data_IF_344922507263
#
_entry.id   IF_344922507263
#
_cell.length_a   1.000
_cell.length_b   1.000
_cell.length_c   1.000
_cell.angle_alpha   90.00
_cell.angle_beta   90.00
_cell.angle_gamma   90.00
#
_symmetry.space_group_name_H-M   'P 1'
#
loop_
_entity.id
_entity.type
_entity.pdbx_description
1 polymer ?
#
# COMPACT_ATOMS: atom_id res chain seq x y z
N UNK A 1 -19.66 16.20 -41.13
CA UNK A 1 -19.61 14.73 -41.66
C UNK A 1 -19.13 13.65 -42.53
N UNK A 2 -19.95 14.45 -43.92
CA UNK A 2 -19.99 13.81 -45.53
C UNK A 2 -18.50 14.05 -46.05
N UNK A 3 -17.50 14.64 -45.67
CA UNK A 3 -16.29 15.12 -46.28
C UNK A 3 -15.04 14.59 -45.99
N UNK A 4 -15.56 13.52 -44.23
CA UNK A 4 -13.92 12.95 -44.19
C UNK A 4 -14.39 11.38 -44.05
N UNK A 5 -15.21 11.34 -44.64
CA UNK A 5 -15.54 9.50 -45.28
C UNK A 5 -15.14 8.92 -45.86
N UNK A 6 -14.19 9.35 -47.08
CA UNK A 6 -13.13 8.90 -48.11
C UNK A 6 -12.03 8.07 -47.47
N UNK A 7 -12.17 7.45 -46.53
CA UNK A 7 -11.73 5.82 -47.29
C UNK A 7 -12.56 4.81 -46.10
N UNK A 8 -12.83 4.22 -46.81
CA UNK A 8 -14.34 2.33 -46.57
C UNK A 8 -14.21 2.16 -45.13
N UNK A 9 -12.86 2.20 -44.17
CA UNK A 9 -12.95 2.07 -43.12
C UNK A 9 -13.49 2.37 -42.47
N UNK A 10 -14.24 3.56 -41.67
CA UNK A 10 -15.13 4.36 -40.61
C UNK A 10 -16.84 3.98 -40.28
N UNK A 11 -17.08 3.52 -42.07
CA UNK A 11 -18.88 3.25 -42.62
C UNK A 11 -19.28 2.21 -41.07
N UNK A 12 -18.88 1.32 -40.82
CA UNK A 12 -19.55 0.78 -39.72
C UNK A 12 -19.97 1.23 -38.80
N UNK A 13 -18.86 2.17 -37.96
CA UNK A 13 -19.51 3.21 -36.97
C UNK A 13 -19.76 3.71 -37.15
N UNK A 14 -20.89 4.57 -38.33
CA UNK A 14 -21.63 5.32 -38.10
C UNK A 14 -23.49 4.43 -38.67
N UNK A 15 -23.00 3.42 -38.27
CA UNK A 15 -24.07 1.95 -38.52
C UNK A 15 -25.02 2.32 -37.54
N UNK A 16 -24.56 3.09 -36.43
CA UNK A 16 -25.47 3.14 -35.03
C UNK A 16 -25.44 4.09 -34.73
N UNK A 17 -26.69 4.77 -34.51
CA UNK A 17 -27.51 6.24 -34.05
C UNK A 17 -27.03 6.44 -32.39
N UNK A 18 -26.47 5.04 -31.93
CA UNK A 18 -25.56 5.80 -30.25
C UNK A 18 -24.13 5.97 -30.54
N UNK A 19 -23.54 5.60 -31.06
CA UNK A 19 -22.23 6.17 -31.26
C UNK A 19 -22.37 7.46 -32.40
N UNK A 20 -22.82 7.80 -32.96
CA UNK A 20 -23.10 9.17 -33.77
C UNK A 20 -23.36 10.12 -32.25
N UNK A 21 -24.53 10.10 -31.43
CA UNK A 21 -24.43 10.82 -30.20
C UNK A 21 -23.64 11.22 -29.16
N UNK A 22 -22.56 9.80 -29.05
CA UNK A 22 -21.84 9.39 -28.14
C UNK A 22 -20.73 10.45 -28.81
N UNK A 23 -20.26 10.29 -29.97
CA UNK A 23 -19.24 10.93 -30.09
C UNK A 23 -19.25 12.72 -30.53
N UNK A 24 -20.64 12.78 -30.85
CA UNK A 24 -21.42 14.10 -31.85
C UNK A 24 -20.42 15.16 -30.24
N UNK A 25 -20.59 14.82 -28.78
CA UNK A 25 -20.28 16.07 -28.20
C UNK A 25 -18.99 16.20 -28.03
N UNK A 26 -17.77 15.21 -28.70
CA UNK A 26 -16.40 15.48 -28.27
C UNK A 26 -15.76 16.07 -29.38
N UNK A 27 -16.55 16.17 -30.78
CA UNK A 27 -16.27 16.96 -31.68
C UNK A 27 -16.21 18.69 -31.58
N UNK A 28 -14.99 18.99 -32.39
CA UNK A 28 -14.79 20.41 -32.23
C UNK A 28 -15.54 21.35 -33.48
N UNK A 29 -15.14 22.70 -33.68
CA UNK A 29 -15.70 23.20 -34.97
C UNK A 29 -14.82 23.33 -36.04
N UNK A 30 -12.95 22.44 -35.46
CA UNK A 30 -12.12 22.13 -36.59
C UNK A 30 -11.51 20.93 -36.52
N UNK A 31 -11.70 20.08 -37.17
CA UNK A 31 -11.11 18.79 -37.04
C UNK A 31 -10.18 17.60 -37.84
N UNK A 32 -8.78 17.58 -37.26
CA UNK A 32 -7.83 16.55 -38.07
C UNK A 32 -8.00 15.39 -38.29
N UNK A 33 -7.47 14.68 -39.21
CA UNK A 33 -7.88 13.54 -39.33
C UNK A 33 -7.42 12.98 -37.97
N UNK A 34 -6.35 12.67 -37.68
CA UNK A 34 -6.00 12.16 -36.39
C UNK A 34 -6.45 13.17 -35.37
N UNK A 35 -7.53 13.96 -34.48
CA UNK A 35 -8.21 14.50 -33.72
C UNK A 35 -9.60 13.35 -33.75
N UNK A 36 -10.19 13.34 -35.19
CA UNK A 36 -11.42 12.77 -35.48
C UNK A 36 -11.29 11.55 -35.27
N UNK A 37 -10.49 10.55 -35.48
CA UNK A 37 -10.22 9.31 -35.46
C UNK A 37 -9.86 8.44 -33.85
N UNK A 38 -9.11 9.94 -32.97
CA UNK A 38 -8.88 9.74 -31.78
C UNK A 38 -10.60 10.00 -30.45
N UNK A 39 -11.19 10.60 -30.99
CA UNK A 39 -12.80 11.06 -30.63
C UNK A 39 -13.37 10.04 -30.73
N UNK A 40 -13.33 9.53 -32.54
CA UNK A 40 -14.27 8.13 -32.29
C UNK A 40 -13.86 6.58 -31.54
N UNK A 41 -12.51 6.82 -31.20
CA UNK A 41 -12.09 5.83 -30.58
C UNK A 41 -12.74 5.79 -28.82
N UNK A 42 -12.61 7.03 -28.57
CA UNK A 42 -13.14 7.69 -27.51
C UNK A 42 -14.99 7.38 -26.81
N UNK A 43 -15.28 7.62 -28.03
CA UNK A 43 -16.71 7.04 -28.38
C UNK A 43 -17.52 5.90 -28.18
N UNK A 44 -16.17 5.03 -28.75
CA UNK A 44 -16.39 3.35 -28.75
C UNK A 44 -15.99 3.06 -27.65
N UNK A 45 -15.08 3.28 -26.86
CA UNK A 45 -14.42 2.40 -25.34
C UNK A 45 -15.51 3.71 -24.27
N UNK A 46 -16.66 4.63 -24.49
CA UNK A 46 -17.41 5.17 -23.98
C UNK A 46 -16.76 6.37 -22.75
N UNK A 47 -15.65 6.88 -23.36
CA UNK A 47 -14.91 8.02 -22.42
C UNK A 47 -14.83 9.28 -22.48
N UNK A 48 -15.45 10.30 -22.21
CA UNK A 48 -15.28 11.55 -22.55
C UNK A 48 -14.46 12.46 -22.75
N UNK A 49 -12.96 11.63 -22.35
CA UNK A 49 -11.99 12.36 -22.66
C UNK A 49 -11.16 11.60 -23.97
N UNK A 50 -10.81 12.20 -24.70
CA UNK A 50 -10.11 11.95 -25.94
C UNK A 50 -8.86 11.56 -25.80
N UNK A 51 -8.24 11.55 -24.78
CA UNK A 51 -6.19 10.95 -25.03
C UNK A 51 -6.87 9.61 -25.30
N UNK A 52 -5.33 9.51 -25.81
CA UNK A 52 -4.98 7.86 -25.46
C UNK A 52 -5.42 6.69 -24.28
N UNK A 53 -4.57 7.63 -22.85
CA UNK A 53 -4.64 7.34 -21.77
C UNK A 53 -5.87 6.65 -21.35
N UNK A 54 -6.85 7.70 -21.67
CA UNK A 54 -8.19 7.28 -21.15
C UNK A 54 -8.89 6.07 -22.00
N UNK A 55 -8.42 6.21 -23.32
CA UNK A 55 -8.81 5.34 -24.29
C UNK A 55 -8.33 3.52 -23.65
N UNK A 56 -6.82 3.29 -23.47
CA UNK A 56 -6.52 2.33 -22.96
C UNK A 56 -6.70 1.95 -21.71
N UNK A 57 -7.12 2.68 -20.96
CA UNK A 57 -7.75 2.48 -19.32
C UNK A 57 -8.47 1.37 -19.37
N UNK A 58 -9.77 2.09 -20.50
CA UNK A 58 -11.47 1.62 -20.68
C UNK A 58 -11.19 0.28 -20.83
N UNK A 59 -10.14 0.03 -21.98
CA UNK A 59 -9.65 -1.17 -22.74
C UNK A 59 -9.08 -2.61 -21.73
N UNK A 60 -8.43 -2.18 -21.23
CA UNK A 60 -7.79 -2.84 -20.34
C UNK A 60 -8.69 -3.26 -19.04
N UNK A 61 -9.15 -1.98 -18.56
CA UNK A 61 -10.58 -2.19 -17.34
C UNK A 61 -11.34 -3.49 -18.06
N UNK A 62 -11.88 -3.14 -19.08
CA UNK A 62 -12.76 -4.17 -19.90
C UNK A 62 -12.45 -5.91 -20.10
N UNK A 63 -10.95 -5.67 -20.63
CA UNK A 63 -9.99 -7.09 -20.83
C UNK A 63 -10.18 -8.21 -19.62
N UNK A 64 -9.87 -7.11 -18.08
CA UNK A 64 -9.88 -7.33 -16.41
C UNK A 64 -11.15 -8.38 -16.05
N UNK A 65 -11.91 -7.93 -16.53
CA UNK A 65 -13.12 -8.51 -16.37
C UNK A 65 -13.70 -9.91 -17.42
N UNK A 66 -12.68 -9.89 -18.22
CA UNK A 66 -13.01 -11.07 -18.86
C UNK A 66 -13.56 -10.62 -20.55
N UNK A 67 -14.41 -9.58 -20.81
CA UNK A 67 -14.70 -9.17 -22.11
C UNK A 67 -13.62 -8.24 -22.73
N UNK A 68 -14.13 -8.07 -24.22
CA UNK A 68 -13.38 -7.66 -24.75
C UNK A 68 -14.24 -6.69 -25.83
N UNK A 69 -15.71 -5.95 -25.89
CA UNK A 69 -16.60 -5.82 -26.82
C UNK A 69 -16.13 -4.57 -27.06
N UNK A 70 -15.76 -3.86 -26.90
CA UNK A 70 -15.09 -2.41 -27.21
C UNK A 70 -14.46 -3.12 -27.81
N UNK A 71 -13.02 -3.62 -27.66
CA UNK A 71 -11.66 -3.48 -28.76
C UNK A 71 -12.56 -4.28 -29.67
N UNK A 72 -13.52 -5.10 -29.79
CA UNK A 72 -13.72 -5.72 -30.99
C UNK A 72 -14.56 -4.73 -32.00
N UNK A 73 -15.32 -3.82 -31.49
CA UNK A 73 -15.69 -2.61 -32.30
C UNK A 73 -14.71 -1.86 -32.44
N UNK A 74 -13.35 -1.93 -31.79
CA UNK A 74 -12.25 -0.93 -32.26
C UNK A 74 -11.79 -1.64 -33.92
N UNK A 75 -11.83 -3.26 -33.74
CA UNK A 75 -11.88 -3.51 -34.86
C UNK A 75 -12.67 -4.00 -36.26
N UNK A 76 -14.04 -3.53 -35.67
CA UNK A 76 -14.86 -3.81 -36.41
C UNK A 76 -15.18 -2.57 -37.15
N UNK A 77 -14.49 -1.26 -36.19
CA UNK A 77 -14.72 0.36 -37.20
C UNK A 77 -13.01 0.60 -37.69
N UNK A 78 -12.12 -0.68 -37.99
CA UNK A 78 -10.96 -0.79 -38.49
C UNK A 78 -9.68 0.82 -37.86
N UNK A 79 -10.27 0.62 -36.70
CA UNK A 79 -9.68 1.33 -35.65
C UNK A 79 -8.84 0.75 -35.31
N UNK A 80 -8.20 0.04 -35.03
CA UNK A 80 -6.79 -1.03 -34.21
C UNK A 80 -5.67 -0.46 -34.78
N UNK A 81 -5.75 -0.60 -36.26
CA UNK A 81 -3.97 0.30 -37.08
C UNK A 81 -3.70 1.62 -36.20
N UNK A 82 -4.86 2.57 -36.36
CA UNK A 82 -4.60 3.88 -35.67
C UNK A 82 -4.52 3.82 -34.28
N UNK A 83 -4.79 3.30 -33.59
CA UNK A 83 -5.05 2.64 -31.76
C UNK A 83 -3.20 2.69 -31.51
N UNK A 84 -2.77 2.00 -32.22
CA UNK A 84 -1.41 0.81 -31.90
C UNK A 84 -0.54 2.20 -32.43
N UNK A 85 -0.81 2.58 -33.41
CA UNK A 85 0.05 3.88 -33.91
C UNK A 85 -0.18 4.81 -32.88
N UNK A 86 -0.83 5.25 -32.29
CA UNK A 86 -0.58 6.30 -31.12
C UNK A 86 -0.14 5.83 -29.83
N UNK A 87 -0.14 4.36 -29.44
CA UNK A 87 0.37 3.80 -28.49
C UNK A 87 2.22 4.23 -28.63
N UNK A 88 2.78 3.61 -30.02
CA UNK A 88 3.60 3.53 -30.15
C UNK A 88 4.08 4.98 -30.38
N UNK A 89 3.44 5.73 -30.94
CA UNK A 89 4.16 7.30 -30.62
C UNK A 89 4.18 7.99 -29.54
N UNK A 90 3.14 7.49 -28.58
CA UNK A 90 3.32 8.68 -27.25
C UNK A 90 3.81 7.49 -26.20
N UNK A 91 4.18 6.15 -26.22
CA UNK A 91 5.02 4.80 -25.05
C UNK A 91 5.60 4.45 -25.55
N UNK A 92 6.21 4.26 -27.26
CA UNK A 92 7.45 4.03 -27.97
C UNK A 92 6.76 2.34 -27.69
N UNK A 93 5.88 2.03 -27.50
CA UNK A 93 5.91 0.09 -27.90
C UNK A 93 5.59 -0.05 -29.20
N UNK A 94 6.99 -0.70 -29.80
CA UNK A 94 6.34 -1.65 -30.72
C UNK A 94 6.43 -3.26 -30.71
N UNK A 95 6.04 -3.95 -31.15
CA UNK A 95 5.02 -5.12 -31.39
C UNK A 95 4.71 -5.81 -33.33
N UNK A 96 5.08 -6.89 -33.09
CA UNK A 96 4.85 -7.56 -34.43
C UNK A 96 3.40 -7.66 -34.30
N UNK A 97 2.96 -8.38 -33.15
CA UNK A 97 1.29 -8.36 -33.22
C UNK A 97 0.63 -7.75 -31.88
N UNK A 98 0.88 -6.80 -31.91
CA UNK A 98 0.31 -5.45 -30.70
C UNK A 98 -0.94 -6.23 -30.45
N UNK A 99 -1.33 -5.93 -28.79
CA UNK A 99 -2.34 -6.65 -28.50
C UNK A 99 -2.37 -6.19 -26.87
N UNK A 100 -3.62 -5.74 -26.34
CA UNK A 100 -3.39 -5.13 -24.84
C UNK A 100 -2.99 -5.73 -24.20
N UNK A 101 -2.85 -7.52 -23.91
CA UNK A 101 -2.12 -7.94 -23.16
C UNK A 101 -0.81 -8.06 -23.60
N UNK A 102 -0.14 -7.66 -24.84
CA UNK A 102 1.25 -7.66 -25.04
C UNK A 102 1.82 -6.37 -24.49
N UNK A 103 0.92 -5.23 -24.72
CA UNK A 103 1.18 -3.82 -24.64
C UNK A 103 1.16 -3.77 -22.82
N UNK A 104 0.52 -4.90 -22.30
CA UNK A 104 0.57 -4.61 -20.65
C UNK A 104 1.55 -5.30 -20.10
N UNK A 105 2.09 -6.21 -20.29
CA UNK A 105 3.30 -6.93 -20.37
C UNK A 105 4.65 -6.45 -20.20
N UNK A 106 4.43 -5.49 -21.33
CA UNK A 106 5.77 -5.02 -22.03
C UNK A 106 5.84 -3.76 -20.55
N UNK A 107 4.53 -3.00 -20.44
CA UNK A 107 4.56 -1.83 -19.33
C UNK A 107 5.19 -2.52 -18.29
N UNK A 108 4.42 -3.42 -17.66
CA UNK A 108 4.50 -4.06 -16.30
C UNK A 108 6.12 -4.33 -16.18
N UNK A 109 6.82 -5.23 -17.27
CA UNK A 109 8.47 -5.12 -17.38
C UNK A 109 9.18 -4.33 -17.48
N UNK A 110 8.77 -3.35 -18.53
CA UNK A 110 9.63 -1.89 -18.08
C UNK A 110 9.57 -0.92 -17.22
N UNK A 111 8.35 -0.79 -16.65
CA UNK A 111 8.55 -0.04 -15.81
C UNK A 111 9.12 -0.33 -14.46
N UNK A 112 9.08 -1.86 -14.31
CA UNK A 112 10.02 -2.98 -13.15
C UNK A 112 11.05 -2.98 -13.43
N UNK A 113 11.62 -3.21 -14.48
CA UNK A 113 13.35 -2.50 -14.90
C UNK A 113 13.88 -1.63 -14.82
N UNK A 114 13.11 -0.34 -14.88
CA UNK A 114 13.47 1.14 -14.70
C UNK A 114 13.58 1.01 -13.02
N UNK A 115 12.72 0.76 -12.25
CA UNK A 115 12.94 0.59 -10.61
C UNK A 115 14.12 0.00 -9.94
N UNK A 116 14.52 -0.78 -10.60
CA UNK A 116 15.57 -2.26 -10.29
C UNK A 116 17.26 -1.35 -11.20
N UNK A 117 16.98 -0.36 -11.62
CA UNK A 117 18.20 0.26 -12.32
C UNK A 117 19.05 -0.34 -13.55
N UNK A 118 17.67 -0.90 -14.25
CA UNK A 118 17.71 -1.35 -16.24
C UNK A 118 17.13 -0.15 -16.80
N UNK A 119 17.82 -0.64 -18.17
CA UNK A 119 17.27 0.47 -18.94
C UNK A 119 15.91 -0.08 -19.46
N UNK A 120 15.39 0.92 -20.10
CA UNK A 120 13.83 0.80 -20.54
C UNK A 120 13.64 0.92 -22.20
N UNK A 121 13.35 -0.14 -22.60
CA UNK A 121 12.81 0.27 -24.32
C UNK A 121 11.31 1.42 -24.55
N UNK A 122 10.58 1.93 -23.04
CA UNK A 122 9.40 2.23 -23.52
C UNK A 122 9.69 3.76 -22.94
N UNK A 123 9.21 5.01 -23.59
CA UNK A 123 9.00 6.63 -23.59
C UNK A 123 9.04 7.14 -21.74
N UNK A 124 9.44 7.69 -21.03
CA UNK A 124 9.15 8.21 -20.19
C UNK A 124 7.58 8.27 -19.65
N UNK A 125 6.80 9.13 -21.08
CA UNK A 125 5.50 8.66 -20.94
C UNK A 125 4.36 7.76 -20.82
N UNK A 126 5.40 6.51 -20.60
CA UNK A 126 4.10 5.06 -20.61
C UNK A 126 4.61 4.87 -19.22
N UNK A 127 5.56 5.45 -18.23
CA UNK A 127 5.95 5.76 -17.43
C UNK A 127 4.82 6.15 -16.20
N UNK A 128 4.18 7.51 -17.11
CA UNK A 128 3.56 8.30 -15.79
C UNK A 128 1.77 7.67 -16.44
N UNK A 129 2.07 7.05 -17.36
CA UNK A 129 -0.08 6.57 -17.90
C UNK A 129 0.73 5.10 -16.84
N UNK A 130 1.54 3.66 -16.58
CA UNK A 130 1.37 3.04 -15.57
C UNK A 130 1.04 3.52 -14.09
N UNK A 131 1.94 4.52 -13.69
CA UNK A 131 1.94 5.19 -12.35
C UNK A 131 0.04 5.62 -12.44
N UNK A 132 -0.30 6.55 -13.45
CA UNK A 132 -1.55 6.95 -13.49
C UNK A 132 -2.78 5.72 -13.23
N UNK A 133 -2.49 4.86 -13.96
CA UNK A 133 -3.44 3.18 -13.61
C UNK A 133 -3.18 3.00 -12.61
N UNK A 134 -2.08 2.66 -11.73
CA UNK A 134 -1.75 1.99 -10.32
C UNK A 134 -2.42 3.31 -9.21
N UNK A 135 -2.48 4.07 -9.21
CA UNK A 135 -3.11 5.23 -8.16
C UNK A 135 -4.31 5.44 -8.51
N UNK A 136 -5.00 5.41 -9.84
CA UNK A 136 -6.49 5.19 -10.16
C UNK A 136 -7.44 4.54 -9.21
N UNK A 137 -7.93 5.22 -8.21
CA UNK A 137 -8.98 4.13 -7.36
C UNK A 137 -10.23 3.93 -8.60
N UNK A 138 -10.22 4.78 -9.62
CA UNK A 138 -11.57 3.77 -10.57
C UNK A 138 -10.99 2.34 -11.30
N UNK A 139 -9.46 2.21 -11.42
CA UNK A 139 -8.76 1.09 -11.89
C UNK A 139 -8.47 0.38 -11.35
N UNK A 140 -8.29 0.27 -9.97
CA UNK A 140 -7.52 -0.20 -9.09
C UNK A 140 -7.83 -2.06 -9.35
N UNK A 141 -8.86 -2.53 -9.62
CA UNK A 141 -9.51 -3.99 -10.05
C UNK A 141 -8.68 -4.49 -10.96
N UNK A 142 -8.58 -3.67 -12.33
CA UNK A 142 -7.59 -4.18 -13.55
C UNK A 142 -6.70 -3.63 -13.24
N UNK A 143 -5.47 -2.83 -12.37
CA UNK A 143 -4.22 -2.80 -11.77
C UNK A 143 -4.02 -4.17 -11.09
N UNK A 144 -4.85 -4.59 -9.93
CA UNK A 144 -4.33 -5.92 -9.37
C UNK A 144 -4.34 -6.74 -10.10
N UNK A 145 -5.70 -7.17 -11.15
CA UNK A 145 -5.61 -8.07 -11.95
C UNK A 145 -4.53 -8.62 -12.69
N UNK A 146 -3.90 -7.52 -13.66
CA UNK A 146 -2.72 -7.61 -14.21
C UNK A 146 -1.51 -7.66 -13.60
N UNK A 147 -1.42 -7.16 -12.69
CA UNK A 147 -0.24 -7.44 -11.47
C UNK A 147 -0.23 -8.92 -10.94
N UNK A 148 -1.08 -9.14 -10.90
CA UNK A 148 -1.27 -10.69 -10.60
C UNK A 148 -1.17 -11.68 -11.62
N UNK A 149 -1.40 -11.66 -13.02
CA UNK A 149 -0.85 -12.15 -13.96
C UNK A 149 0.59 -12.03 -14.59
N UNK A 150 1.01 -10.35 -14.46
CA UNK A 150 2.38 -10.31 -15.00
C UNK A 150 3.32 -10.92 -13.86
N UNK A 151 3.05 -10.93 -12.73
CA UNK A 151 3.92 -11.36 -11.37
C UNK A 151 4.48 -12.65 -11.92
N UNK A 152 3.39 -13.77 -12.59
CA UNK A 152 3.75 -15.20 -12.65
C UNK A 152 4.66 -15.12 -14.36
N UNK A 153 3.92 -14.29 -15.47
CA UNK A 153 4.53 -14.56 -16.30
C UNK A 153 5.97 -13.95 -16.87
N UNK A 154 6.00 -13.04 -15.73
CA UNK A 154 7.88 -12.30 -15.95
C UNK A 154 8.36 -13.10 -14.81
N UNK A 155 8.06 -13.86 -14.35
CA UNK A 155 8.76 -14.80 -12.76
C UNK A 155 9.59 -13.69 -12.01
N UNK A 156 8.53 -12.41 -11.59
CA UNK A 156 8.93 -11.89 -11.16
C UNK A 156 9.53 -12.56 -9.33
N UNK A 157 9.33 -13.25 -8.71
CA UNK A 157 9.81 -13.91 -8.01
C UNK A 157 11.42 -14.16 -7.91
N UNK A 158 11.43 -15.50 -9.20
CA UNK A 158 12.79 -15.56 -9.31
C UNK A 158 13.78 -14.62 -9.70
N UNK A 159 13.01 -13.43 -10.18
CA UNK A 159 14.12 -11.91 -10.54
C UNK A 159 14.33 -11.68 -9.16
N UNK A 160 13.36 -11.16 -8.32
CA UNK A 160 13.95 -10.63 -7.05
C UNK A 160 14.63 -10.98 -6.17
N UNK A 161 14.64 -12.39 -5.73
CA UNK A 161 15.57 -13.26 -5.49
C UNK A 161 16.56 -12.93 -4.85
N UNK A 162 17.34 -12.36 -6.42
CA UNK A 162 18.95 -12.08 -6.58
C UNK A 162 19.05 -10.72 -6.00
N UNK A 163 18.37 -9.83 -5.81
CA UNK A 163 18.21 -8.44 -5.73
C UNK A 163 18.42 -8.02 -3.89
N UNK A 164 19.12 -7.40 -3.69
CA UNK A 164 18.91 -6.97 -2.18
C UNK A 164 17.36 -6.22 -2.22
N UNK A 165 16.86 -6.64 -1.07
CA UNK A 165 15.64 -6.32 -0.78
C UNK A 165 15.20 -4.73 -0.71
N UNK A 166 16.49 -3.87 -0.08
CA UNK A 166 16.22 -2.69 -0.01
C UNK A 166 16.09 -1.87 -0.56
N UNK A 167 16.76 -2.10 -1.90
CA UNK A 167 16.11 -1.38 -3.38
C UNK A 167 15.26 -1.28 -3.82
N UNK A 168 13.98 -2.96 -3.23
CA UNK A 168 13.12 -2.77 -3.29
C UNK A 168 12.12 -2.06 -2.63
N UNK A 169 12.22 -1.54 -1.52
CA UNK A 169 11.24 -0.57 -0.66
C UNK A 169 10.72 0.44 -1.24
N UNK A 170 9.68 0.72 -1.36
CA UNK A 170 8.96 1.89 -2.05
C UNK A 170 8.04 1.19 -3.70
N UNK A 171 8.40 -0.23 -4.39
CA UNK A 171 8.40 -0.83 -5.60
C UNK A 171 7.08 -1.18 -4.60
N UNK A 172 5.95 -0.87 -5.74
CA UNK A 172 4.39 -1.92 -5.22
C UNK A 172 3.58 -2.31 -6.22
N UNK A 173 4.74 -2.80 -6.90
CA UNK A 173 3.97 -3.35 -8.86
C UNK A 173 3.50 -4.39 -8.37
N UNK A 174 3.71 -5.60 -7.85
CA UNK A 174 3.43 -6.78 -7.76
C UNK A 174 3.31 -7.31 -5.80
N UNK A 175 3.01 -7.76 -5.69
CA UNK A 175 2.45 -8.38 -4.41
C UNK A 175 3.69 -9.07 -3.73
N UNK A 176 4.35 -10.02 -4.71
CA UNK A 176 5.39 -10.62 -4.47
C UNK A 176 6.83 -9.87 -3.84
N UNK A 177 6.74 -8.81 -4.05
CA UNK A 177 7.69 -7.66 -3.86
C UNK A 177 7.42 -7.52 -2.26
N UNK A 178 6.14 -6.93 -1.31
CA UNK A 178 5.95 -6.87 -0.11
C UNK A 178 6.08 -8.50 0.65
N UNK A 179 5.87 -9.37 -0.06
CA UNK A 179 6.20 -10.90 0.91
C UNK A 179 7.84 -11.06 0.84
N UNK A 180 8.52 -10.38 -0.08
CA UNK A 180 9.94 -10.63 -0.36
C UNK A 180 10.68 -9.62 0.70
N UNK A 181 10.08 -8.63 1.12
CA UNK A 181 10.77 -7.54 2.30
C UNK A 181 10.02 -8.22 3.28
N UNK A 182 8.84 -8.46 3.66
CA UNK A 182 8.79 -8.88 5.13
C UNK A 182 9.17 -10.29 5.35
N UNK A 183 10.04 -10.94 4.83
CA UNK A 183 10.66 -12.32 4.91
C UNK A 183 11.66 -12.00 5.23
N UNK A 184 13.02 -10.82 4.54
CA UNK A 184 13.60 -10.36 4.37
C UNK A 184 14.14 -9.82 5.48
N UNK A 185 13.27 -8.50 6.39
CA UNK A 185 12.79 -8.07 7.74
C UNK A 185 12.55 -9.22 8.64
N UNK A 186 11.77 -9.64 8.50
CA UNK A 186 11.68 -11.02 9.85
C UNK A 186 13.17 -11.56 10.20
N UNK A 187 13.72 -11.75 9.17
CA UNK A 187 15.49 -12.73 9.18
C UNK A 187 15.97 -11.52 9.74
N UNK A 188 16.20 -9.97 9.31
CA UNK A 188 17.22 -9.08 10.31
C UNK A 188 16.40 -8.50 11.46
N UNK A 189 15.49 -8.54 11.95
CA UNK A 189 15.07 -8.52 12.62
C UNK A 189 15.41 -9.51 13.89
N UNK A 190 14.78 -10.97 13.58
CA UNK A 190 15.59 -12.23 14.49
C UNK A 190 17.49 -12.56 14.50
N UNK A 191 17.89 -11.86 13.40
CA UNK A 191 19.52 -11.70 13.73
C UNK A 191 19.90 -10.34 14.05
N UNK A 192 18.99 -9.53 14.56
CA UNK A 192 19.46 -8.29 15.46
C UNK A 192 20.34 -7.76 14.46
N UNK A 193 20.40 -8.07 12.81
CA UNK A 193 21.01 -6.78 11.98
C UNK A 193 20.69 -6.19 11.52
N UNK A 194 19.32 -5.35 12.19
CA UNK A 194 18.67 -4.03 11.69
C UNK A 194 17.98 -3.34 12.46
N UNK A 195 18.40 -2.16 12.80
CA UNK A 195 17.94 -0.75 13.44
C UNK A 195 16.47 -0.77 13.82
N UNK A 196 15.79 -0.21 14.13
CA UNK A 196 14.43 -0.15 14.76
C UNK A 196 14.55 1.68 13.98
N UNK A 197 15.35 2.44 13.84
CA UNK A 197 15.53 3.86 13.02
C UNK A 197 15.36 3.42 11.27
N UNK A 198 15.90 2.54 11.00
CA UNK A 198 15.76 1.86 9.92
C UNK A 198 14.42 1.14 9.31
N UNK A 199 14.06 0.34 10.22
CA UNK A 199 12.84 -0.43 10.22
C UNK A 199 11.58 0.76 9.95
N UNK A 200 11.49 2.08 10.91
CA UNK A 200 10.75 2.52 10.70
C UNK A 200 10.79 3.79 9.31
N UNK A 201 11.92 4.18 8.76
CA UNK A 201 11.70 4.76 7.71
C UNK A 201 11.15 3.60 6.46
N UNK A 202 11.35 2.28 6.64
CA UNK A 202 11.03 1.43 5.74
C UNK A 202 9.44 1.37 5.73
N UNK A 203 9.17 1.54 6.73
CA UNK A 203 7.64 1.41 7.05
C UNK A 203 6.80 2.68 6.68
N UNK A 204 7.87 3.70 6.41
CA UNK A 204 6.58 4.91 6.18
C UNK A 204 6.77 5.50 4.64
N UNK A 205 8.07 4.21 3.60
CA UNK A 205 8.10 4.43 2.44
C UNK A 205 6.93 2.90 2.11
N UNK A 206 6.49 1.75 2.74
CA UNK A 206 5.60 0.91 2.67
C UNK A 206 4.10 1.10 2.58
N UNK A 207 3.87 2.26 3.74
CA UNK A 207 2.61 2.54 3.42
C UNK A 207 1.71 3.75 2.60
N UNK A 208 2.19 4.01 1.91
CA UNK A 208 1.69 4.54 0.58
C UNK A 208 1.56 3.17 -0.70
N UNK A 209 2.10 2.12 -0.51
CA UNK A 209 1.96 1.50 -1.16
C UNK A 209 0.71 0.47 -1.63
N UNK A 210 0.39 0.11 -3.38
CA UNK A 210 -0.77 -0.25 -3.79
C UNK A 210 -1.09 -1.53 -2.55
N UNK A 211 0.37 -2.12 -2.27
CA UNK A 211 -0.52 -3.41 -1.75
C UNK A 211 -0.13 -3.88 -0.14
N UNK A 212 0.08 -2.34 0.42
CA UNK A 212 0.51 -1.91 2.14
C UNK A 212 -0.70 -2.76 3.27
N UNK A 213 -2.02 -1.84 2.63
CA UNK A 213 -3.39 -2.51 3.15
C UNK A 213 -3.45 -4.01 3.14
N UNK A 214 -3.18 -5.12 2.38
CA UNK A 214 -3.29 -6.52 2.51
C UNK A 214 -2.03 -7.01 3.67
N UNK A 215 -0.74 -5.88 3.64
CA UNK A 215 0.29 -6.57 4.70
C UNK A 215 0.43 -5.76 5.83
N UNK A 216 -0.72 -4.72 6.17
CA UNK A 216 -0.92 -3.60 6.75
C UNK A 216 -0.55 -4.79 8.85
N UNK A 217 -1.16 -5.68 8.88
CA UNK A 217 -1.13 -6.32 9.96
C UNK A 217 0.79 -6.65 10.36
N UNK A 218 0.82 -7.60 9.29
CA UNK A 218 2.34 -7.87 9.51
C UNK A 218 3.70 -6.51 8.91
N UNK A 219 3.66 -6.04 8.58
CA UNK A 219 4.47 -4.74 8.75
C UNK A 219 4.70 -4.21 10.48
N UNK A 220 3.39 -3.81 10.66
CA UNK A 220 3.12 -3.01 11.99
C UNK A 220 3.35 -4.09 13.15
N UNK A 221 3.34 -5.21 12.95
CA UNK A 221 3.92 -6.33 14.10
C UNK A 221 5.49 -5.90 13.58
N UNK A 222 6.38 -6.19 12.62
CA UNK A 222 7.72 -5.84 12.36
C UNK A 222 7.96 -4.80 13.22
N UNK A 223 7.17 -3.74 12.80
CA UNK A 223 7.33 -2.45 13.53
C UNK A 223 7.45 -1.95 15.19
N UNK A 224 6.55 -3.06 15.89
CA UNK A 224 6.10 -2.83 17.40
C UNK A 224 7.51 -3.64 17.67
N UNK A 225 8.07 -5.26 17.33
CA UNK A 225 8.68 -6.07 17.53
C UNK A 225 10.20 -5.27 17.81
N UNK A 226 10.04 -4.98 16.64
CA UNK A 226 11.98 -3.86 16.67
C UNK A 226 12.00 -2.77 17.72
N UNK A 227 10.70 -2.09 17.68
CA UNK A 227 10.80 -0.81 19.19
C UNK A 227 10.82 -1.64 19.96
N UNK A 228 10.02 -2.66 20.40
CA UNK A 228 10.12 -3.36 21.48
C UNK A 228 11.71 -3.90 21.67
N UNK A 229 11.89 -4.66 20.96
CA UNK A 229 13.46 -4.92 21.41
C UNK A 229 14.27 -3.83 21.26
N UNK A 230 13.96 -2.70 21.13
CA UNK A 230 15.24 -1.39 21.23
C UNK A 230 14.85 -1.29 22.67
N UNK A 231 13.82 -0.57 22.84
CA UNK A 231 13.35 -0.17 24.02
C UNK A 231 13.78 -1.04 25.54
N UNK A 232 13.29 -2.65 25.18
CA UNK A 232 13.69 -3.78 26.36
C UNK A 232 15.15 -3.98 27.07
N UNK A 233 15.84 -3.61 25.28
CA UNK A 233 17.51 -3.85 26.07
C UNK A 233 18.29 -1.84 26.63
N UNK A 234 17.23 -1.01 26.69
CA UNK A 234 17.60 0.24 27.55
C UNK A 234 17.29 0.56 28.41
N UNK A 235 16.01 -0.39 28.95
CA UNK A 235 15.11 -0.27 30.25
C UNK A 235 16.00 -0.22 31.34
N UNK A 236 16.02 0.47 31.98
CA UNK A 236 16.22 0.53 33.68
C UNK A 236 15.17 0.62 34.99
N UNK A 237 14.82 -0.95 35.29
CA UNK A 237 13.57 -0.71 36.25
C UNK A 237 14.24 -0.73 37.71
N UNK A 238 14.83 0.39 37.59
CA UNK A 238 14.95 0.82 39.13
C UNK A 238 13.58 1.73 39.70
N UNK A 239 13.32 1.38 41.02
CA UNK A 239 12.22 1.74 42.13
C UNK A 239 12.65 1.96 43.17
N UNK A 240 12.94 3.40 43.59
CA UNK A 240 13.50 3.84 45.03
C UNK A 240 11.93 3.79 45.98
N UNK A 241 10.99 3.98 45.60
CA UNK A 241 10.09 4.56 46.39
C UNK A 241 8.43 4.22 45.67
N UNK A 242 7.42 3.84 46.20
CA UNK A 242 5.99 3.42 45.51
C UNK A 242 5.77 4.98 45.04
N UNK A 243 6.26 6.25 45.32
CA UNK A 243 5.94 7.46 44.60
C UNK A 243 6.67 7.52 43.26
N UNK A 244 7.97 6.96 43.37
CA UNK A 244 9.20 6.89 41.93
C UNK A 244 8.20 5.42 41.06
N UNK A 245 7.92 4.62 41.77
CA UNK A 245 7.79 3.66 40.96
C UNK A 245 6.32 3.86 39.64
N UNK A 246 5.19 5.02 40.48
CA UNK A 246 3.95 5.33 39.73
C UNK A 246 4.80 6.42 38.83
N UNK A 247 5.27 7.06 39.11
CA UNK A 247 6.32 8.19 38.14
C UNK A 247 7.18 7.60 36.89
N UNK A 248 7.88 6.30 37.50
CA UNK A 248 8.72 6.01 36.15
C UNK A 248 7.69 5.55 35.45
N UNK A 249 6.63 4.66 35.98
CA UNK A 249 5.75 3.46 35.04
C UNK A 249 4.66 4.50 34.27
N UNK A 250 4.51 5.50 34.92
CA UNK A 250 3.29 6.36 34.02
C UNK A 250 3.95 7.55 33.01
N UNK A 251 5.40 7.66 33.33
CA UNK A 251 6.31 8.39 32.11
C UNK A 251 6.84 7.47 30.87
N UNK A 252 7.02 6.40 31.45
CA UNK A 252 8.27 5.49 30.65
C UNK A 252 7.98 4.05 30.61
N UNK A 253 7.66 3.38 31.74
CA UNK A 253 7.43 1.45 31.55
C UNK A 253 6.19 1.45 31.18
N UNK A 254 5.42 1.91 31.30
CA UNK A 254 4.04 1.70 30.26
C UNK A 254 4.37 1.37 28.89
N UNK A 255 5.50 2.19 28.40
CA UNK A 255 5.88 2.03 26.98
C UNK A 255 6.01 0.73 26.23
N UNK A 256 7.08 0.10 27.12
CA UNK A 256 7.54 -1.36 26.65
C UNK A 256 6.02 -2.40 26.80
N UNK A 257 5.42 -2.56 27.53
CA UNK A 257 3.96 -3.11 27.94
C UNK A 257 3.28 -2.67 26.52
N UNK A 258 2.43 -1.14 26.05
CA UNK A 258 2.43 -1.00 24.93
C UNK A 258 2.57 -1.20 23.77
N UNK A 259 3.45 -1.45 23.80
CA UNK A 259 4.48 -2.47 22.54
C UNK A 259 4.44 -3.78 22.30
N UNK A 260 4.26 -4.17 23.76
CA UNK A 260 4.61 -5.70 23.90
C UNK A 260 3.01 -6.15 23.36
N UNK A 261 1.83 -5.68 24.04
CA UNK A 261 0.38 -5.77 23.41
C UNK A 261 0.09 -5.45 22.22
N UNK A 262 0.64 -4.37 21.45
CA UNK A 262 0.87 -4.41 19.72
C UNK A 262 0.98 -4.99 19.60
N UNK A 263 2.30 -5.11 19.29
CA UNK A 263 3.14 -6.45 19.05
C UNK A 263 1.98 -7.57 18.53
N UNK A 264 1.42 -8.18 20.02
CA UNK A 264 0.50 -9.62 19.98
C UNK A 264 -0.15 -9.42 19.33
N UNK A 265 -1.07 -7.85 19.35
CA UNK A 265 -1.98 -7.55 18.05
C UNK A 265 -2.29 -7.87 16.99
N UNK A 266 -1.25 -6.77 16.54
CA UNK A 266 -0.76 -7.05 15.28
C UNK A 266 -0.37 -8.31 14.85
N UNK A 267 0.33 -9.55 15.19
CA UNK A 267 0.67 -10.93 14.94
C UNK A 267 -0.67 -12.15 14.52
N UNK A 268 -1.63 -11.41 15.77
CA UNK A 268 -3.03 -12.12 15.66
C UNK A 268 -3.44 -12.01 14.47
N UNK A 269 -3.67 -10.70 14.31
CA UNK A 269 -4.46 -9.77 12.83
C UNK A 269 -3.64 -10.46 11.80
N UNK A 270 -1.90 -10.57 11.50
CA UNK A 270 -2.12 -11.16 10.65
C UNK A 270 -2.09 -12.11 9.71
N UNK A 271 -2.77 -12.51 10.59
CA UNK A 271 -2.57 -14.59 10.31
C UNK A 271 -1.40 -15.49 10.10
N UNK A 272 -0.34 -14.86 10.31
CA UNK A 272 1.01 -15.17 10.15
C UNK A 272 2.21 -15.44 11.55
N UNK A 273 1.27 -16.08 12.34
CA UNK A 273 1.68 -16.80 13.60
C UNK A 273 2.93 -17.14 13.33
N UNK A 274 3.52 -18.47 12.17
CA UNK A 274 4.04 -19.50 12.14
C UNK A 274 5.52 -18.75 11.78
N UNK A 275 5.39 -17.89 10.51
CA UNK A 275 6.19 -16.81 10.41
C UNK A 275 7.35 -15.85 11.54
N UNK A 276 6.15 -15.55 12.14
CA UNK A 276 6.99 -14.37 13.44
C UNK A 276 7.01 -15.34 14.78
N UNK A 277 7.18 -16.95 14.81
CA UNK A 277 7.27 -17.73 15.93
C UNK A 277 8.21 -17.39 16.55
N UNK A 278 9.39 -16.84 16.10
CA UNK A 278 10.73 -16.89 16.67
C UNK A 278 10.98 -15.32 17.17
N UNK A 279 10.37 -14.25 16.68
CA UNK A 279 10.59 -13.10 16.84
C UNK A 279 9.62 -13.32 18.09
N UNK A 280 8.34 -13.93 18.00
CA UNK A 280 7.23 -14.09 19.05
C UNK A 280 7.82 -14.72 20.69
N UNK A 281 8.33 -15.75 20.29
CA UNK A 281 9.46 -16.25 21.31
C UNK A 281 9.86 -15.48 22.53
N UNK A 282 11.21 -14.71 21.41
CA UNK A 282 12.04 -14.03 22.24
C UNK A 282 11.52 -12.41 22.38
N UNK A 283 10.43 -11.82 22.31
CA UNK A 283 9.80 -10.87 22.99
C UNK A 283 9.55 -11.38 24.28
N UNK A 284 8.30 -12.69 24.10
CA UNK A 284 7.93 -13.14 25.12
C UNK A 284 8.70 -13.09 26.53
N UNK A 285 10.35 -13.98 26.20
CA UNK A 285 11.04 -14.04 26.83
C UNK A 285 11.43 -12.83 27.29
N UNK A 286 11.75 -12.22 26.55
CA UNK A 286 12.46 -11.10 27.27
C UNK A 286 11.49 -10.15 28.24
N UNK A 287 9.93 -9.79 27.46
CA UNK A 287 8.88 -9.26 28.21
C UNK A 287 8.85 -10.15 29.78
N UNK A 288 8.67 -11.27 30.03
CA UNK A 288 8.34 -11.92 31.03
C UNK A 288 9.66 -11.61 31.99
N UNK A 289 10.94 -11.97 31.73
CA UNK A 289 12.10 -11.94 32.24
C UNK A 289 12.51 -10.60 32.63
N UNK A 290 12.53 -9.85 31.65
CA UNK A 290 13.64 -8.76 31.85
C UNK A 290 12.82 -7.75 31.75
N UNK A 291 11.44 -7.51 31.96
CA UNK A 291 10.38 -6.67 32.23
C UNK A 291 9.29 -7.02 33.66
N UNK A 292 8.48 -8.20 33.13
CA UNK A 292 7.35 -8.26 34.39
C UNK A 292 7.92 -8.66 35.41
N UNK A 293 8.98 -10.13 35.17
CA UNK A 293 9.47 -10.62 36.92
C UNK A 293 10.12 -9.25 37.39
N UNK A 294 11.31 -8.55 36.91
CA UNK A 294 12.16 -7.89 37.68
C UNK A 294 11.48 -6.11 38.09
N UNK A 295 10.20 -5.77 37.54
CA UNK A 295 9.01 -4.62 38.25
C UNK A 295 8.37 -5.52 38.91
N UNK A 296 8.03 -6.65 38.83
CA UNK A 296 6.71 -7.01 39.89
C UNK A 296 7.67 -7.19 41.25
N UNK A 297 9.18 -7.91 41.15
CA UNK A 297 10.05 -8.26 42.54
C UNK A 297 10.32 -6.59 42.85
N UNK A 298 10.46 -5.73 42.23
CA UNK A 298 10.81 -4.23 42.76
C UNK A 298 9.47 -3.80 43.62
N UNK A 299 8.36 -4.55 42.69
CA UNK A 299 7.07 -3.45 43.26
C UNK A 299 6.71 -4.01 44.32
N UNK A 300 7.08 -5.28 44.77
CA UNK A 300 6.63 -6.04 45.59
C UNK A 300 7.34 -5.80 47.04
N UNK A 301 8.60 -5.62 46.59
CA UNK A 301 9.65 -5.32 47.73
C UNK A 301 9.39 -3.98 49.01
N UNK A 302 8.66 -3.16 48.21
CA UNK A 302 7.80 -1.82 48.27
C UNK A 302 7.18 -2.00 49.28
N UNK A 303 5.90 -2.93 48.25
CA UNK A 303 4.58 -2.73 48.99
C UNK A 303 4.48 -3.25 50.44
N UNK A 304 5.55 -4.87 50.44
CA UNK A 304 5.75 -5.36 51.69
C UNK A 304 5.84 -4.54 52.85
N UNK A 305 6.97 -3.40 52.31
CA UNK A 305 7.44 -2.73 53.64
C UNK A 305 6.73 -1.43 53.82
N UNK A 306 5.42 -1.22 53.05
CA UNK A 306 4.56 -0.37 52.56
C UNK A 306 3.65 -0.51 54.03
N UNK A 307 3.40 0.26 54.54
CA UNK A 307 2.35 0.64 56.72
C UNK A 307 1.06 1.15 55.52
N UNK A 308 0.84 1.83 54.59
CA UNK A 308 -0.57 2.21 54.27
C UNK A 308 -0.64 1.99 52.63
N UNK A 309 -1.56 2.35 51.93
CA UNK A 309 -1.70 2.50 50.90
C UNK A 309 -1.61 4.17 50.10
N UNK A 310 -1.31 4.84 50.81
CA UNK A 310 -1.42 6.26 50.48
C UNK A 310 -0.10 6.37 49.99
N UNK A 311 -0.37 6.84 48.68
CA UNK A 311 0.94 7.37 48.18
C UNK A 311 1.30 8.86 47.51
N UNK A 312 2.12 9.55 48.55
CA UNK A 312 2.36 10.96 48.52
C UNK A 312 2.37 11.33 46.60
N UNK A 313 1.79 12.32 46.32
CA UNK A 313 1.30 13.28 45.00
C UNK A 313 0.54 11.97 44.16
N UNK A 314 -0.27 11.08 44.84
CA UNK A 314 -1.11 10.40 43.46
C UNK A 314 -2.43 10.40 44.10
N UNK A 315 -3.51 10.79 43.95
CA UNK A 315 -4.76 10.48 44.16
C UNK A 315 -5.16 9.21 43.94
N UNK A 316 -5.63 8.26 45.33
CA UNK A 316 -6.12 7.08 44.34
C UNK A 316 -7.50 7.22 44.32
N UNK A 317 -7.66 6.38 43.56
CA UNK A 317 -8.94 5.67 42.27
C UNK A 317 -10.21 6.04 43.29
N UNK A 318 -10.41 5.80 44.23
CA UNK A 318 -11.65 5.95 45.59
C UNK A 318 -11.60 7.46 45.27
N UNK A 319 -10.92 8.06 45.48
CA UNK A 319 -11.15 9.71 45.57
C UNK A 319 -11.01 10.27 44.36
N UNK A 320 -10.74 9.61 42.66
CA UNK A 320 -10.68 10.23 41.63
C UNK A 320 -12.00 11.24 41.67
N UNK A 321 -13.50 10.89 41.41
CA UNK A 321 -14.38 11.03 41.33
C UNK A 321 -14.86 12.77 42.30
N UNK A 322 -14.52 12.67 43.58
CA UNK A 322 -14.17 13.79 44.79
C UNK A 322 -13.12 14.79 44.17
N UNK A 323 -12.43 14.22 43.77
CA UNK A 323 -10.94 15.31 43.14
C UNK A 323 -10.99 15.97 41.94
N UNK A 324 -11.36 15.26 40.91
CA UNK A 324 -11.57 15.82 39.82
C UNK A 324 -13.05 15.45 39.06
N UNK A 325 -13.71 15.33 39.48
CA UNK A 325 -14.78 15.20 38.69
C UNK A 325 -16.11 15.81 39.62
N UNK A 326 -16.00 16.31 40.76
CA UNK A 326 -17.04 16.82 41.42
C UNK A 326 -16.72 18.34 41.07
N UNK A 327 -15.52 19.07 41.19
CA UNK A 327 -15.56 20.43 41.41
C UNK A 327 -16.13 20.91 39.96
N UNK A 328 -16.03 19.72 38.55
CA UNK A 328 -16.15 20.24 37.58
C UNK A 328 -17.70 19.79 37.37
N UNK A 329 -18.74 18.70 38.22
CA UNK A 329 -19.76 19.00 37.79
C UNK A 329 -20.80 19.96 39.05
N UNK A 330 -20.13 20.66 40.06
CA UNK A 330 -20.63 21.49 40.68
C UNK A 330 -20.98 22.95 40.28
N UNK A 331 -20.20 23.24 39.02
CA UNK A 331 -19.98 24.33 37.95
C UNK A 331 -21.00 24.30 36.83
N UNK A 332 -21.58 23.33 36.90
CA UNK A 332 -22.67 22.51 35.62
C UNK A 332 -21.95 22.16 34.92
N UNK A 333 -21.16 21.65 34.37
CA UNK A 333 -20.17 20.98 33.34
C UNK A 333 -20.09 20.20 32.91
N UNK A 334 -20.82 19.21 31.95
CA UNK A 334 -20.40 17.51 31.27
C UNK A 334 -19.27 17.09 31.22
N UNK A 335 -18.66 16.24 31.59
CA UNK A 335 -17.50 15.64 31.46
C UNK A 335 -17.72 14.10 30.93
N UNK A 336 -16.72 13.52 30.64
CA UNK A 336 -16.02 12.23 30.11
C UNK A 336 -14.99 11.85 30.02
N UNK A 337 -15.22 10.60 31.33
CA UNK A 337 -13.97 9.52 31.45
C UNK A 337 -14.04 9.04 30.50
N UNK A 338 -12.54 8.75 29.84
CA UNK A 338 -12.10 7.81 28.55
C UNK A 338 -11.50 6.50 29.37
#
# INVERSE_FOLDING_TARGET
MKTVSQNGAVVDFFNAKKRIADVKPLLGKRETKGSFRKKLLASIVGTDLATIDSILLQLIDESSDGTNDRYRLVENCNLTRYLWEQVRDTYGYESNNPSIIDFIHELFKECFNLEIGQKSSLRGDAKVFFRGWKNSSHYTTSFRHYSEVCEKDLDIPGTIISIDFRTLIGIDYFACIDRFIINNLINEIQERTISFDTISEYMRKQRTGFWYNQYIHTYKALYYASWFLKIIDEVNLNIDTLSDGISQYTSSYFRVDRLYRKYLFHVRESGQLGQMEKISTEIENRYSNKYLLKLNDRWQNLVDASQDWKIAGYTTQKNFYTHYILPIVQKERKVCVI
#
